data_IF_856999247358
#
_entry.id   IF_856999247358
#
_cell.length_a   1.000
_cell.length_b   1.000
_cell.length_c   1.000
_cell.angle_alpha   90.00
_cell.angle_beta   90.00
_cell.angle_gamma   90.00
#
_symmetry.space_group_name_H-M   'P 1'
#
loop_
_entity.id
_entity.type
_entity.pdbx_description
1 polymer ?
#
# COMPACT_ATOMS: atom_id res chain seq x y z
N UNK A 1 8.63 10.54 48.39
CA UNK A 1 9.71 10.76 47.33
C UNK A 1 9.50 9.89 46.11
N UNK A 2 8.54 8.15 46.64
CA UNK A 2 8.82 7.16 45.71
C UNK A 2 7.46 7.97 44.80
N UNK A 3 6.62 8.69 44.91
CA UNK A 3 5.79 8.64 44.05
C UNK A 3 6.55 9.47 42.51
N UNK A 4 7.18 10.82 43.11
CA UNK A 4 8.36 11.43 41.88
C UNK A 4 8.97 10.79 41.10
N UNK A 5 9.61 9.81 41.61
CA UNK A 5 10.51 8.93 40.76
C UNK A 5 9.43 7.61 39.85
N UNK A 6 8.28 7.10 40.18
CA UNK A 6 7.68 6.63 39.66
C UNK A 6 6.99 7.58 38.43
N UNK A 7 6.61 8.88 38.75
CA UNK A 7 6.15 9.74 37.87
C UNK A 7 7.20 10.30 36.46
N UNK A 8 8.23 10.29 37.23
CA UNK A 8 9.36 10.86 35.89
C UNK A 8 10.07 9.16 35.67
N UNK A 9 9.80 7.98 36.08
CA UNK A 9 9.91 7.06 35.13
C UNK A 9 9.01 6.71 34.19
N UNK A 10 7.81 6.47 34.51
CA UNK A 10 6.57 6.94 33.33
C UNK A 10 6.15 7.72 32.22
N UNK A 11 7.16 9.24 32.71
CA UNK A 11 7.21 10.12 31.87
C UNK A 11 8.03 9.62 30.78
N UNK A 12 9.23 9.66 31.34
CA UNK A 12 10.21 9.09 30.26
C UNK A 12 10.48 8.07 29.53
N UNK A 13 9.49 6.73 29.71
CA UNK A 13 8.96 5.61 28.80
C UNK A 13 7.90 6.34 27.84
N UNK A 14 6.84 7.09 28.18
CA UNK A 14 6.03 7.30 27.43
C UNK A 14 6.36 8.49 26.58
N UNK A 15 7.94 9.42 27.11
CA UNK A 15 8.48 10.32 25.59
C UNK A 15 9.58 9.37 24.92
N UNK A 16 10.01 8.38 25.07
CA UNK A 16 11.27 7.61 24.57
C UNK A 16 10.11 6.32 23.61
N UNK A 17 8.91 6.23 24.20
CA UNK A 17 7.80 5.28 22.95
C UNK A 17 7.40 6.57 22.25
N UNK A 18 7.18 7.60 22.54
CA UNK A 18 6.74 8.76 21.28
C UNK A 18 7.49 9.08 20.68
N UNK A 19 9.11 9.06 20.59
CA UNK A 19 9.93 9.23 19.91
C UNK A 19 9.96 8.19 18.61
N UNK A 20 10.16 7.16 19.61
CA UNK A 20 10.16 5.75 18.62
C UNK A 20 9.19 6.00 17.56
N UNK A 21 7.96 6.20 17.98
CA UNK A 21 6.72 6.23 17.29
C UNK A 21 7.06 7.51 15.74
N UNK A 22 7.65 8.46 16.03
CA UNK A 22 7.64 9.42 15.06
C UNK A 22 8.82 8.95 13.92
N UNK A 23 9.41 8.68 14.52
CA UNK A 23 11.03 8.07 14.05
C UNK A 23 10.80 6.57 12.99
N UNK A 24 9.74 5.93 13.53
CA UNK A 24 9.47 5.32 12.93
C UNK A 24 8.66 5.73 11.49
N UNK A 25 7.26 6.19 11.64
CA UNK A 25 6.07 6.99 11.03
C UNK A 25 7.23 7.55 9.59
N UNK A 26 8.29 8.60 9.77
CA UNK A 26 8.89 9.13 8.93
C UNK A 26 10.12 8.53 8.27
N UNK A 27 10.37 7.08 9.25
CA UNK A 27 11.22 6.38 7.72
C UNK A 27 10.25 5.17 7.02
N UNK A 28 9.29 5.25 7.61
CA UNK A 28 8.08 4.86 6.93
C UNK A 28 7.43 5.22 5.44
N UNK A 29 7.52 6.70 5.92
CA UNK A 29 6.86 7.78 4.72
C UNK A 29 7.76 7.76 3.90
N UNK A 30 9.17 7.76 4.06
CA UNK A 30 10.29 7.97 3.42
C UNK A 30 10.61 6.62 2.48
N UNK A 31 10.65 5.59 3.11
CA UNK A 31 10.41 4.36 2.43
C UNK A 31 9.23 4.21 1.35
N UNK A 32 8.51 4.48 1.28
CA UNK A 32 7.55 4.69 0.30
C UNK A 32 7.51 5.82 -0.96
N UNK A 33 8.11 7.08 -0.39
CA UNK A 33 8.38 8.27 -0.90
C UNK A 33 9.62 7.86 -2.10
N UNK A 34 10.56 6.82 -1.84
CA UNK A 34 11.84 6.98 -1.90
C UNK A 34 11.26 5.44 -3.36
N UNK A 35 10.65 4.43 -2.61
CA UNK A 35 10.05 3.42 -3.46
C UNK A 35 9.23 4.10 -5.09
N UNK A 36 8.57 4.88 -4.62
CA UNK A 36 7.47 5.91 -5.78
C UNK A 36 9.04 5.88 -6.97
N UNK A 37 10.12 7.10 -5.97
CA UNK A 37 11.09 7.84 -6.82
C UNK A 37 11.90 6.81 -7.62
N UNK A 38 12.27 5.72 -6.77
CA UNK A 38 13.08 4.80 -7.59
C UNK A 38 12.16 3.97 -8.73
N UNK A 39 10.84 3.88 -8.82
CA UNK A 39 9.72 3.38 -9.72
C UNK A 39 9.48 4.47 -10.94
N UNK A 40 9.76 5.93 -11.01
CA UNK A 40 9.89 6.91 -11.93
C UNK A 40 11.50 6.65 -12.52
N UNK A 41 12.30 6.67 -12.04
CA UNK A 41 13.70 6.45 -12.56
C UNK A 41 13.58 5.15 -13.47
N UNK A 42 12.85 4.33 -13.03
CA UNK A 42 12.91 3.34 -14.10
C UNK A 42 11.90 3.44 -15.27
N UNK A 43 11.40 5.07 -15.27
CA UNK A 43 10.67 4.62 -16.18
C UNK A 43 8.63 5.01 -16.27
N UNK A 44 8.53 4.48 -14.80
CA UNK A 44 7.47 3.92 -14.72
C UNK A 44 6.56 5.15 -14.50
N UNK A 45 5.39 5.18 -14.37
CA UNK A 45 4.26 6.25 -14.15
C UNK A 45 4.11 5.85 -12.50
N UNK A 46 4.41 6.67 -11.45
CA UNK A 46 4.37 6.54 -10.03
C UNK A 46 3.63 7.26 -9.09
N UNK A 47 2.95 8.09 -8.88
CA UNK A 47 2.69 9.24 -8.69
C UNK A 47 1.00 8.75 -7.41
N UNK A 48 1.52 9.51 -7.00
CA UNK A 48 0.13 10.29 -5.62
C UNK A 48 -0.35 11.98 -5.36
N UNK A 49 -1.64 11.83 -4.85
CA UNK A 49 -1.59 12.94 -4.62
C UNK A 49 -1.68 13.61 -3.48
N UNK A 50 -1.29 12.54 -2.43
CA UNK A 50 -1.34 12.43 -0.61
C UNK A 50 -0.88 11.34 -0.24
N UNK A 51 -0.04 11.43 0.82
CA UNK A 51 0.67 10.20 2.05
C UNK A 51 0.39 10.54 3.08
N UNK A 52 -0.42 10.28 4.04
CA UNK A 52 -0.28 10.27 5.81
C UNK A 52 -0.37 9.56 6.24
N UNK A 53 0.15 9.67 7.65
CA UNK A 53 0.33 8.56 8.59
C UNK A 53 -0.10 8.80 10.06
N UNK A 54 -1.29 8.14 10.08
CA UNK A 54 -1.79 8.23 11.25
C UNK A 54 -1.63 6.62 12.19
N UNK A 55 -2.17 6.57 13.37
CA UNK A 55 -1.95 5.38 14.32
C UNK A 55 -1.32 5.67 15.70
N UNK A 56 -0.94 6.87 16.28
CA UNK A 56 -0.47 7.58 17.32
C UNK A 56 -0.69 6.45 18.90
N UNK A 57 0.24 5.66 19.83
CA UNK A 57 1.62 5.51 19.10
C UNK A 57 1.94 4.05 19.26
N UNK A 58 0.82 3.06 18.51
CA UNK A 58 1.16 1.44 18.35
C UNK A 58 0.91 1.55 17.22
N UNK A 59 0.75 2.25 16.22
CA UNK A 59 0.51 1.94 14.63
C UNK A 59 1.24 2.98 13.33
N UNK A 60 1.05 2.07 12.48
CA UNK A 60 1.10 3.46 11.34
C UNK A 60 0.33 2.85 10.01
N UNK A 61 -1.08 4.08 10.13
CA UNK A 61 -1.69 3.33 9.42
C UNK A 61 -1.79 4.85 8.49
N UNK A 62 -1.28 4.43 7.28
CA UNK A 62 -0.49 5.03 6.20
C UNK A 62 -1.48 5.27 5.07
N UNK A 63 -1.98 6.19 4.18
CA UNK A 63 -2.88 6.16 3.58
C UNK A 63 -2.51 6.90 2.63
N UNK A 64 -2.50 6.43 1.24
CA UNK A 64 -1.65 6.54 -0.25
C UNK A 64 -3.21 7.50 -1.09
N UNK A 65 -3.43 8.54 -1.55
CA UNK A 65 -4.69 8.76 -2.04
C UNK A 65 -4.19 9.19 -3.24
N UNK A 66 -5.60 9.10 -4.49
CA UNK A 66 -4.78 9.53 -6.46
C UNK A 66 -4.29 8.68 -6.28
N UNK A 67 -3.73 7.10 -5.96
CA UNK A 67 -2.59 6.18 -6.53
C UNK A 67 -2.93 6.23 -7.99
N UNK A 68 -1.85 6.39 -8.78
CA UNK A 68 -1.48 6.01 -10.28
C UNK A 68 -0.46 5.81 -10.46
N UNK A 69 -0.02 4.50 -10.78
CA UNK A 69 0.67 3.16 -11.40
C UNK A 69 1.25 3.02 -12.84
N UNK A 70 1.77 2.93 -13.43
CA UNK A 70 1.77 2.31 -14.68
C UNK A 70 3.19 1.91 -15.03
N UNK A 71 3.17 0.65 -15.74
CA UNK A 71 4.67 0.50 -16.06
C UNK A 71 4.09 0.21 -17.89
N UNK A 72 5.33 0.84 -18.70
CA UNK A 72 5.31 1.30 -19.97
C UNK A 72 5.66 0.10 -20.36
N UNK A 73 7.00 -1.02 -20.01
CA UNK A 73 7.61 -1.72 -20.37
C UNK A 73 6.99 -3.26 -20.16
N UNK A 74 5.86 -3.32 -19.56
CA UNK A 74 5.39 -4.45 -19.01
C UNK A 74 3.62 -4.49 -19.87
N UNK A 75 3.54 -2.78 -19.75
CA UNK A 75 2.06 -2.41 -20.78
C UNK A 75 0.83 -2.90 -19.48
N UNK A 76 1.39 -1.98 -18.36
CA UNK A 76 -0.19 -1.97 -17.66
C UNK A 76 0.04 -0.59 -16.95
N UNK A 77 -1.34 -0.49 -16.66
CA UNK A 77 -1.39 0.77 -15.31
C UNK A 77 -2.43 0.18 -14.42
N UNK A 78 -2.33 1.02 -13.70
CA UNK A 78 -3.42 0.55 -11.86
C UNK A 78 -3.20 1.57 -11.53
N UNK A 79 -4.98 2.13 -11.02
CA UNK A 79 -5.07 3.45 -10.49
C UNK A 79 -6.19 3.13 -9.23
N UNK A 80 -6.14 3.79 -8.04
CA UNK A 80 -6.91 3.68 -6.94
C UNK A 80 -7.32 5.28 -6.32
N UNK A 81 -8.62 5.03 -5.59
CA UNK A 81 -8.56 6.78 -5.13
C UNK A 81 -7.95 6.69 -3.80
N UNK A 82 -7.72 5.64 -3.11
CA UNK A 82 -7.16 4.99 -2.29
C UNK A 82 -6.14 3.35 -1.87
N UNK A 83 -5.39 3.86 -1.08
CA UNK A 83 -4.72 2.61 -0.54
C UNK A 83 -4.39 2.75 1.14
N UNK A 84 -4.53 1.99 1.60
CA UNK A 84 -4.21 2.01 3.37
C UNK A 84 -3.25 0.94 3.24
N UNK A 85 -2.16 1.41 4.80
CA UNK A 85 -1.11 0.63 4.51
C UNK A 85 -1.28 0.57 5.94
N UNK A 86 -1.25 -0.65 6.79
CA UNK A 86 -1.50 -0.90 8.02
C UNK A 86 -0.38 -1.65 8.64
N UNK A 87 0.16 -1.30 9.81
CA UNK A 87 1.52 -1.98 10.33
C UNK A 87 1.52 -1.48 12.00
N UNK A 88 1.84 -2.51 12.57
CA UNK A 88 2.25 -2.41 14.13
C UNK A 88 3.58 -1.89 13.98
N UNK A 89 3.77 -0.80 15.04
CA UNK A 89 4.74 -0.04 14.97
C UNK A 89 5.94 -0.50 15.96
N UNK A 90 5.81 -1.97 16.85
CA UNK A 90 6.65 -2.68 17.00
C UNK A 90 6.87 -4.05 16.65
N UNK A 91 6.12 -4.40 15.49
CA UNK A 91 6.52 -5.34 14.65
C UNK A 91 6.30 -4.85 12.66
N UNK A 92 6.62 -4.27 12.62
CA UNK A 92 7.25 -3.52 10.96
C UNK A 92 7.76 -4.43 9.81
N UNK A 93 7.65 -5.73 10.40
CA UNK A 93 7.44 -6.90 9.56
C UNK A 93 6.08 -7.61 8.83
N UNK A 94 5.09 -6.85 9.22
CA UNK A 94 3.98 -7.36 9.30
C UNK A 94 2.93 -6.18 8.75
N UNK A 95 2.22 -6.55 7.24
CA UNK A 95 2.00 -5.51 6.44
C UNK A 95 0.53 -5.72 6.27
N UNK A 96 -0.96 -4.88 6.66
CA UNK A 96 -1.76 -5.07 5.63
C UNK A 96 -1.43 -4.03 4.89
N UNK A 97 -2.50 -4.35 3.84
CA UNK A 97 -3.57 -3.50 2.03
C UNK A 97 -4.17 -3.38 2.14
N UNK A 98 -5.33 -2.76 2.23
CA UNK A 98 -6.43 -2.15 1.98
C UNK A 98 -6.74 -1.34 0.88
N UNK A 99 -7.26 -2.43 -0.24
CA UNK A 99 -7.83 -1.35 -0.98
C UNK A 99 -9.30 -0.77 -1.33
N UNK A 100 -8.98 0.36 -2.11
CA UNK A 100 -10.35 1.06 -2.82
C UNK A 100 -11.08 -0.01 -3.43
N UNK A 101 -12.73 -0.09 -2.76
CA UNK A 101 -13.60 -0.55 -3.30
C UNK A 101 -13.75 -0.79 -4.73
N UNK A 102 -13.28 0.39 -5.62
CA UNK A 102 -13.61 0.42 -7.01
C UNK A 102 -11.96 0.95 -6.91
N UNK A 103 -11.34 0.25 -8.37
CA UNK A 103 -9.96 0.26 -8.92
C UNK A 103 -10.26 0.54 -10.44
N UNK A 104 -9.32 0.79 -11.13
CA UNK A 104 -9.22 0.84 -12.42
C UNK A 104 -7.81 0.24 -12.92
N UNK A 105 -7.74 -1.31 -13.54
CA UNK A 105 -6.91 -1.45 -13.95
C UNK A 105 -6.72 -1.42 -15.57
N UNK A 106 -5.63 -1.00 -16.40
CA UNK A 106 -5.55 -0.93 -17.85
C UNK A 106 -4.91 -1.81 -18.50
N UNK A 107 -4.64 -2.28 -19.82
CA UNK A 107 -2.90 -2.61 -20.06
C UNK A 107 -3.73 -2.40 -21.97
N UNK A 108 -2.69 -2.42 -23.06
CA UNK A 108 -2.82 -2.14 -24.25
C UNK A 108 -4.04 -2.96 -24.88
N UNK A 109 -5.01 -1.30 -25.69
CA UNK A 109 -6.49 -1.82 -25.76
C UNK A 109 -7.55 -2.54 -25.02
N UNK A 110 -7.34 -2.15 -23.73
CA UNK A 110 -8.34 -2.83 -22.93
C UNK A 110 -8.09 -1.73 -21.52
N UNK A 111 -9.35 -1.42 -20.96
CA UNK A 111 -9.56 -0.80 -19.75
C UNK A 111 -10.46 -1.51 -18.60
N UNK A 112 -10.42 -1.96 -17.18
CA UNK A 112 -11.27 -2.64 -16.55
C UNK A 112 -11.23 -1.93 -14.93
N UNK A 113 -12.55 -2.00 -14.81
CA UNK A 113 -13.33 -1.60 -13.19
C UNK A 113 -12.89 -2.18 -12.75
N UNK A 114 -12.38 -2.72 -11.74
CA UNK A 114 -12.54 -4.07 -10.74
C UNK A 114 -12.94 -2.94 -9.11
N UNK A 115 -14.68 -3.83 -9.17
CA UNK A 115 -15.39 -3.89 -7.97
C UNK A 115 -15.03 -4.76 -7.10
N UNK A 116 -14.74 -4.34 -5.88
CA UNK A 116 -14.70 -5.66 -4.54
C UNK A 116 -15.10 -4.71 -3.69
N UNK A 117 -15.66 -6.18 -2.33
CA UNK A 117 -15.66 -5.34 -0.71
C UNK A 117 -14.86 -6.14 -0.10
N UNK A 118 -14.02 -4.91 0.71
CA UNK A 118 -13.26 -5.49 1.81
C UNK A 118 -11.91 -6.39 1.42
N UNK A 119 -11.54 -5.82 -0.19
CA UNK A 119 -10.04 -6.17 -0.69
C UNK A 119 -9.10 -5.99 0.02
N UNK A 120 -7.84 -6.87 0.59
CA UNK A 120 -7.55 -6.50 1.28
C UNK A 120 -5.86 -7.61 1.18
N UNK A 121 -4.99 -7.23 0.73
CA UNK A 121 -3.66 -8.02 1.21
C UNK A 121 -2.97 -8.12 2.22
N UNK A 122 -2.55 -9.03 3.28
CA UNK A 122 -1.70 -9.47 3.78
C UNK A 122 -0.10 -9.82 3.55
N UNK A 123 0.95 -9.31 4.25
CA UNK A 123 2.09 -9.46 3.73
C UNK A 123 3.13 -9.55 5.45
N UNK A 124 3.58 -10.72 5.12
CA UNK A 124 4.63 -11.02 6.26
C UNK A 124 6.43 -11.12 5.89
N UNK A 125 7.04 -11.04 6.64
CA UNK A 125 8.35 -10.54 6.23
C UNK A 125 9.14 -11.77 7.69
N UNK A 126 10.20 -12.29 6.81
CA UNK A 126 11.08 -12.68 8.30
C UNK A 126 11.95 -11.82 9.03
N UNK A 127 12.20 -11.73 10.21
CA UNK A 127 12.75 -11.04 11.01
C UNK A 127 14.05 -11.41 10.04
N UNK A 128 15.40 -10.06 9.93
CA UNK A 128 16.16 -10.20 9.06
C UNK A 128 16.61 -9.32 7.86
N UNK A 129 17.81 -8.88 7.57
CA UNK A 129 18.34 -7.90 6.62
C UNK A 129 17.31 -8.11 5.69
N UNK A 130 17.55 -9.72 4.82
CA UNK A 130 16.59 -10.14 3.42
C UNK A 130 15.41 -9.30 3.79
N UNK A 131 14.50 -9.64 4.83
CA UNK A 131 13.17 -9.46 4.69
C UNK A 131 12.34 -10.47 3.96
N UNK A 132 13.05 -11.59 4.02
CA UNK A 132 12.52 -12.37 3.12
C UNK A 132 10.48 -12.54 3.44
N UNK A 133 10.38 -13.03 2.50
CA UNK A 133 8.94 -12.99 2.36
C UNK A 133 8.63 -14.47 2.87
N UNK A 134 7.40 -14.20 3.88
CA UNK A 134 7.11 -15.49 4.61
C UNK A 134 5.80 -15.98 4.17
N UNK A 135 5.03 -15.02 3.78
CA UNK A 135 3.48 -14.92 3.61
C UNK A 135 3.11 -14.01 3.00
N UNK A 136 1.85 -13.85 1.76
CA UNK A 136 1.52 -13.36 1.51
C UNK A 136 -0.09 -13.82 1.44
N UNK A 137 -1.05 -13.00 1.62
CA UNK A 137 -2.39 -13.46 1.17
C UNK A 137 -3.05 -12.41 0.88
N UNK A 138 -4.22 -12.99 -0.25
CA UNK A 138 -5.38 -11.44 -1.04
C UNK A 138 -6.53 -12.29 -0.33
N UNK A 139 -7.71 -11.58 0.32
CA UNK A 139 -9.12 -11.81 0.63
C UNK A 139 -9.70 -10.59 0.16
N UNK A 140 -10.95 -10.89 -0.22
CA UNK A 140 -11.87 -9.89 -0.55
C UNK A 140 -13.10 -10.73 -1.24
N UNK A 141 -14.23 -9.89 -0.71
CA UNK A 141 -15.53 -10.69 -1.03
C UNK A 141 -16.04 -9.32 -2.70
N UNK A 142 -17.38 -10.16 -3.04
CA UNK A 142 -17.67 -9.35 -4.24
C UNK A 142 -17.23 -8.92 -5.70
N UNK A 143 -16.12 -9.54 -5.83
CA UNK A 143 -15.19 -9.14 -7.03
C UNK A 143 -15.76 -9.06 -7.97
N UNK A 144 -16.07 -8.03 -8.78
CA UNK A 144 -16.42 -7.60 -10.11
C UNK A 144 -15.56 -7.43 -11.13
N UNK A 145 -15.25 -7.70 -12.42
CA UNK A 145 -14.29 -6.80 -13.21
C UNK A 145 -15.46 -6.68 -14.32
N UNK A 146 -15.04 -5.31 -14.69
CA UNK A 146 -16.04 -4.82 -15.85
C UNK A 146 -15.34 -3.70 -16.30
N UNK A 147 -15.18 -4.34 -18.05
CA UNK A 147 -13.81 -3.91 -19.21
C UNK A 147 -15.06 -3.64 -20.30
N UNK A 148 -14.53 -2.36 -20.69
CA UNK A 148 -13.89 -2.69 -22.22
C UNK A 148 -12.82 -2.88 -22.81
N UNK A 149 -13.10 -4.13 -23.87
CA UNK A 149 -12.15 -3.90 -24.81
C UNK A 149 -12.30 -3.11 -26.26
N UNK A 150 -11.45 -2.21 -26.53
CA UNK A 150 -11.49 -1.56 -27.46
C UNK A 150 -11.30 -2.30 -28.97
N UNK A 151 -12.60 -2.66 -29.60
CA UNK A 151 -12.95 -3.32 -30.68
C UNK A 151 -12.09 -3.56 -31.54
N UNK A 152 -10.97 -4.65 -31.74
CA UNK A 152 -10.59 -4.77 -32.90
C UNK A 152 -11.17 -5.05 -33.76
N UNK A 153 -11.18 -3.90 -34.94
CA UNK A 153 -11.81 -4.31 -36.15
C UNK A 153 -10.95 -4.83 -36.77
N UNK A 154 -11.22 -6.05 -36.53
CA UNK A 154 -10.24 -6.69 -37.14
C UNK A 154 -11.17 -8.56 -36.90
N UNK A 155 -11.54 -8.55 -38.37
CA UNK A 155 -12.32 -9.18 -39.02
C UNK A 155 -13.19 -10.92 -37.96
N UNK A 156 -14.50 -11.21 -38.65
CA UNK A 156 -15.02 -12.13 -38.03
C UNK A 156 -14.73 -13.10 -38.14
N UNK A 157 -14.65 -14.03 -36.54
CA UNK A 157 -14.24 -15.33 -36.66
C UNK A 157 -15.49 -15.96 -37.10
N UNK A 158 -16.12 -16.82 -38.40
CA UNK A 158 -16.95 -17.85 -38.69
C UNK A 158 -16.28 -19.07 -38.22
N UNK A 159 -16.97 -19.73 -37.21
CA UNK A 159 -16.79 -21.25 -37.28
C UNK A 159 -17.86 -21.68 -37.74
N UNK A 160 -17.18 -22.82 -39.20
CA UNK A 160 -17.92 -23.80 -39.63
C UNK A 160 -18.68 -24.72 -38.80
#
# INVERSE_FOLDING_TARGET
>A
MKWRILGGAVALAAAGWSGWWFIGAAAHDAALRGWLADRRADGWQAEIAGLETQGFPNRFDTRLTGLALADPGAGWAWSAPFLDIVMLSYAPNRAIVAFAPEQTLAVPGAQAGLRSEGLRASVRFAPGPSLALTRASLEGSALALEGSALALEGRGWRAA
#
